data_IF_075543582554
#
_entry.id   IF_075543582554
#
_cell.length_a   1.000
_cell.length_b   1.000
_cell.length_c   1.000
_cell.angle_alpha   90.00
_cell.angle_beta   90.00
_cell.angle_gamma   90.00
#
_symmetry.space_group_name_H-M   'P 1'
#
loop_
_entity.id
_entity.type
_entity.pdbx_description
1 polymer ?
#
# COMPACT_ATOMS: atom_id res chain seq x y z
N UNK A 1 -7.18 22.53 -6.57
CA UNK A 1 -7.71 22.15 -5.00
C UNK A 1 -7.71 21.24 -4.09
N UNK A 2 -6.35 20.55 -4.18
CA UNK A 2 -5.45 19.65 -3.46
C UNK A 2 -4.51 20.51 -3.24
N UNK A 3 -3.67 21.12 -3.49
CA UNK A 3 -2.68 22.31 -2.88
C UNK A 3 -3.51 23.18 -2.35
N UNK A 4 -5.33 23.25 -1.94
CA UNK A 4 -5.50 24.40 -1.55
C UNK A 4 -6.61 23.92 0.03
N UNK A 5 -6.35 22.55 -0.34
CA UNK A 5 -6.60 21.78 1.14
C UNK A 5 -5.79 21.57 1.99
N UNK A 6 -4.68 21.19 1.10
CA UNK A 6 -3.23 20.94 2.14
C UNK A 6 -2.84 22.23 2.92
N UNK A 7 -3.00 23.28 1.75
CA UNK A 7 -2.01 24.94 2.27
C UNK A 7 -3.08 25.40 3.66
N UNK A 8 -4.72 24.89 3.55
CA UNK A 8 -5.14 25.14 4.51
C UNK A 8 -5.12 24.75 6.24
N UNK A 9 -4.70 22.99 5.89
CA UNK A 9 -4.42 22.00 6.98
C UNK A 9 -3.26 22.52 7.47
N UNK A 10 -2.26 23.11 6.69
CA UNK A 10 -0.63 23.65 7.06
C UNK A 10 -0.68 24.85 7.82
N UNK A 11 -1.81 25.62 7.32
CA UNK A 11 -1.50 27.56 8.11
C UNK A 11 -0.12 28.21 7.25
N UNK A 12 0.18 27.11 6.19
CA UNK A 12 0.59 27.73 5.08
C UNK A 12 0.78 27.96 3.78
N UNK A 13 0.63 29.02 2.98
CA UNK A 13 0.72 28.94 1.23
C UNK A 13 1.59 28.13 0.57
N UNK A 14 0.80 27.40 -0.47
CA UNK A 14 1.70 26.37 -0.82
C UNK A 14 1.69 26.64 -3.00
N UNK A 15 1.32 27.88 -2.94
CA UNK A 15 1.61 28.80 -4.38
C UNK A 15 2.45 28.29 -5.07
N UNK A 16 3.74 28.78 -4.31
CA UNK A 16 5.07 27.96 -4.91
C UNK A 16 5.78 26.92 -4.52
N UNK A 17 4.94 26.19 -4.39
CA UNK A 17 5.36 24.93 -4.06
C UNK A 17 5.28 23.83 -5.01
N UNK A 18 6.15 23.09 -6.05
CA UNK A 18 5.95 21.98 -6.35
C UNK A 18 6.11 20.94 -5.90
N UNK A 19 4.73 20.27 -6.74
CA UNK A 19 4.55 18.33 -6.05
C UNK A 19 5.94 18.03 -6.81
N UNK A 20 6.78 16.98 -6.23
CA UNK A 20 7.58 15.15 -6.54
C UNK A 20 6.95 15.29 -8.28
N UNK A 21 7.76 14.87 -8.81
CA UNK A 21 7.81 14.05 -9.79
C UNK A 21 8.07 12.78 -9.43
N UNK A 22 7.18 12.14 -10.41
CA UNK A 22 7.83 10.30 -9.90
C UNK A 22 8.39 10.10 -10.90
N UNK A 23 9.52 8.53 -10.97
CA UNK A 23 9.98 7.85 -11.77
C UNK A 23 9.90 6.97 -13.00
N UNK A 24 8.15 7.08 -13.34
CA UNK A 24 7.33 6.75 -13.93
C UNK A 24 6.32 7.18 -15.20
N UNK A 25 6.39 6.79 -16.54
CA UNK A 25 6.28 7.37 -17.83
C UNK A 25 5.04 7.09 -18.12
N UNK A 26 4.21 7.31 -18.50
CA UNK A 26 3.03 7.58 -18.96
C UNK A 26 2.96 6.66 -20.28
N UNK A 27 2.30 5.64 -20.66
CA UNK A 27 2.18 4.98 -22.24
C UNK A 27 3.24 4.67 -22.48
N UNK A 28 4.24 3.89 -21.98
CA UNK A 28 5.56 3.55 -22.05
C UNK A 28 5.74 1.88 -22.61
N UNK A 29 5.72 1.31 -23.77
CA UNK A 29 5.85 -0.18 -24.05
C UNK A 29 6.40 -0.79 -22.74
N UNK A 30 5.27 -1.93 -22.92
CA UNK A 30 5.97 -3.14 -21.59
C UNK A 30 7.04 -3.27 -22.26
N UNK A 31 8.36 -4.05 -21.53
CA UNK A 31 9.44 -4.81 -21.41
C UNK A 31 9.18 -6.07 -21.33
N UNK A 32 9.39 -6.81 -22.28
CA UNK A 32 9.02 -8.81 -22.23
C UNK A 32 9.89 -9.01 -21.63
N UNK A 33 9.90 -9.85 -20.20
CA UNK A 33 10.18 -10.53 -19.81
C UNK A 33 9.99 -12.02 -20.51
N UNK A 34 11.40 -12.41 -20.81
CA UNK A 34 12.05 -13.44 -21.45
C UNK A 34 11.38 -14.86 -20.55
N UNK A 35 10.91 -14.31 -19.05
CA UNK A 35 10.59 -15.66 -18.71
C UNK A 35 8.79 -15.83 -17.89
N UNK A 36 8.27 -15.70 -19.20
CA UNK A 36 6.34 -16.04 -18.80
C UNK A 36 5.36 -14.58 -18.16
N UNK A 37 6.15 -13.44 -18.21
CA UNK A 37 5.63 -12.29 -17.70
C UNK A 37 5.65 -12.05 -15.93
N UNK A 38 5.29 -10.86 -15.81
CA UNK A 38 5.98 -10.15 -14.63
C UNK A 38 4.35 -10.49 -13.34
N UNK A 39 5.09 -10.63 -12.45
CA UNK A 39 4.04 -11.07 -11.25
C UNK A 39 3.66 -9.91 -11.07
N UNK A 40 2.05 -9.80 -10.59
CA UNK A 40 1.27 -8.68 -9.80
C UNK A 40 1.50 -8.47 -8.86
N UNK A 41 1.42 -7.62 -8.32
CA UNK A 41 1.07 -6.86 -7.45
C UNK A 41 -0.14 -5.85 -6.79
N UNK A 42 -1.28 -5.87 -6.21
CA UNK A 42 -1.96 -4.94 -5.45
C UNK A 42 -1.93 -4.08 -4.66
N UNK A 43 -1.91 -2.72 -4.95
CA UNK A 43 -1.96 -1.98 -3.99
C UNK A 43 -3.21 -1.43 -3.46
N UNK A 44 -3.77 -1.88 -1.77
CA UNK A 44 -4.78 -0.73 -1.34
C UNK A 44 -4.49 0.07 -0.61
N UNK A 45 -4.95 1.39 -0.49
CA UNK A 45 -4.64 2.50 0.58
C UNK A 45 -5.48 2.18 2.03
N UNK A 46 -4.63 3.44 2.77
CA UNK A 46 -5.62 3.29 3.80
C UNK A 46 -6.96 3.90 4.19
N UNK A 47 -7.66 4.06 4.86
CA UNK A 47 -9.00 4.75 4.72
C UNK A 47 -8.98 5.98 4.41
N UNK A 48 -10.06 6.67 3.31
CA UNK A 48 -9.71 7.82 3.53
C UNK A 48 -8.60 8.61 2.71
N UNK A 49 -7.53 7.70 2.61
CA UNK A 49 -6.20 7.94 1.91
C UNK A 49 -6.78 7.76 0.31
N UNK A 50 -5.76 8.53 -0.82
CA UNK A 50 -5.63 7.86 -2.28
C UNK A 50 -4.44 7.68 -2.81
N UNK A 51 -4.85 6.60 -3.32
CA UNK A 51 -3.71 5.81 -3.92
C UNK A 51 -2.32 6.24 -4.02
N UNK A 52 -1.95 7.65 -4.82
CA UNK A 52 -0.81 8.05 -4.85
C UNK A 52 0.02 8.43 -3.96
N UNK A 53 -0.74 8.11 -2.52
CA UNK A 53 0.19 8.06 -1.26
C UNK A 53 0.66 7.21 -0.94
N UNK A 54 1.34 5.58 -2.13
CA UNK A 54 1.73 4.39 -2.00
C UNK A 54 2.96 4.71 -3.25
N UNK A 55 3.11 5.65 -3.83
CA UNK A 55 4.33 6.23 -5.27
C UNK A 55 5.46 5.47 -4.69
N UNK A 56 5.86 5.66 -3.47
CA UNK A 56 7.58 5.28 -3.63
C UNK A 56 7.29 3.79 -3.38
N UNK A 57 6.71 2.91 -2.83
CA UNK A 57 6.40 1.90 -2.79
C UNK A 57 6.58 1.32 -3.97
N UNK A 58 5.54 1.52 -4.68
CA UNK A 58 4.39 1.41 -5.67
C UNK A 58 5.99 1.34 -7.31
N UNK A 59 6.31 2.37 -7.00
CA UNK A 59 7.39 2.07 -8.18
C UNK A 59 8.93 1.47 -8.20
N UNK A 60 9.14 1.19 -6.60
CA UNK A 60 10.05 0.39 -6.32
C UNK A 60 9.75 -1.09 -6.46
N UNK A 61 9.13 -1.23 -6.48
CA UNK A 61 7.98 -2.62 -6.47
C UNK A 61 8.21 -2.81 -8.25
N UNK A 62 7.53 -1.90 -9.23
CA UNK A 62 7.81 -1.87 -10.58
C UNK A 62 9.29 -1.77 -11.12
N UNK A 63 9.98 -1.26 -10.54
CA UNK A 63 11.26 -1.66 -10.62
C UNK A 63 12.12 -2.45 -10.14
N UNK A 64 11.52 -3.46 -9.54
CA UNK A 64 12.06 -5.05 -9.50
C UNK A 64 11.60 -5.93 -10.78
N UNK A 65 10.51 -5.21 -11.40
CA UNK A 65 9.79 -5.97 -12.47
C UNK A 65 8.53 -6.84 -12.09
N UNK A 66 7.90 -6.10 -11.41
CA UNK A 66 6.74 -6.47 -10.87
C UNK A 66 5.16 -5.45 -11.87
N UNK A 67 4.58 -6.30 -11.91
CA UNK A 67 3.69 -5.36 -12.67
C UNK A 67 2.85 -4.60 -11.15
N UNK A 68 2.46 -3.24 -10.92
CA UNK A 68 1.88 -2.98 -9.67
C UNK A 68 0.59 -2.21 -9.95
N UNK A 69 -0.46 -3.27 -9.03
CA UNK A 69 -2.01 -2.45 -9.65
C UNK A 69 -2.58 -1.33 -8.03
N UNK A 70 -2.49 0.02 -8.60
CA UNK A 70 -3.01 0.72 -7.73
C UNK A 70 -4.55 0.99 -7.39
N UNK A 71 -5.30 0.84 -6.43
CA UNK A 71 -6.79 1.06 -6.37
C UNK A 71 -7.15 1.94 -5.54
N UNK A 72 -7.79 3.00 -6.66
CA UNK A 72 -8.73 4.04 -5.31
C UNK A 72 -10.28 3.11 -4.84
N UNK A 73 -10.60 3.22 -3.70
CA UNK A 73 -11.78 2.84 -3.22
C UNK A 73 -12.89 4.80 -3.53
N UNK A 74 -13.76 4.53 -4.57
CA UNK A 74 -14.60 5.65 -5.09
C UNK A 74 -14.95 5.68 -3.70
N UNK A 75 -15.15 7.38 -3.16
CA UNK A 75 -16.49 7.73 -1.89
C UNK A 75 -15.86 7.51 -1.14
N UNK A 76 -15.16 6.59 -0.79
CA UNK A 76 -14.08 6.47 0.35
C UNK A 76 -12.57 7.63 0.15
N UNK A 77 -11.63 7.23 -0.22
CA UNK A 77 -11.13 8.37 -0.88
C UNK A 77 -11.28 9.46 -1.03
N UNK A 78 -10.07 10.26 -0.78
CA UNK A 78 -10.58 11.70 -0.14
C UNK A 78 -10.96 12.39 -1.61
N UNK A 79 -10.12 12.47 -2.83
CA UNK A 79 -10.33 13.03 -4.21
C UNK A 79 -10.35 11.43 -5.15
N UNK A 80 -11.25 11.02 -5.65
CA UNK A 80 -10.74 10.15 -7.14
C UNK A 80 -11.07 11.12 -8.20
N UNK A 81 -10.34 11.36 -9.10
CA UNK A 81 -10.24 12.06 -10.51
C UNK A 81 -10.41 10.45 -12.10
N UNK A 82 -11.45 11.09 -11.93
CA UNK A 82 -12.31 9.77 -13.48
C UNK A 82 -11.70 10.11 -14.67
N UNK A 83 -12.23 9.48 -15.98
CA UNK A 83 -11.80 10.19 -16.66
C UNK A 83 -12.10 11.20 -17.70
N UNK A 84 -11.66 12.25 -18.33
CA UNK A 84 -12.42 13.72 -18.35
C UNK A 84 -12.39 14.48 -17.22
N UNK A 85 -11.36 14.60 -16.76
CA UNK A 85 -10.94 15.56 -15.37
C UNK A 85 -12.40 15.76 -14.15
N UNK A 86 -13.55 14.53 -14.48
CA UNK A 86 -14.35 14.35 -12.98
C UNK A 86 -14.15 14.31 -12.00
N UNK A 87 -14.03 15.05 -10.98
CA UNK A 87 -13.33 14.48 -9.21
C UNK A 87 -14.91 14.09 -8.82
N UNK A 88 -14.57 12.80 -8.23
CA UNK A 88 -15.72 12.05 -6.81
C UNK A 88 -14.79 12.43 -5.72
N UNK A 89 -15.44 13.09 -4.89
CA UNK A 89 -15.23 13.23 -3.30
C UNK A 89 -15.35 12.27 -2.42
N UNK A 90 -14.75 11.76 -0.66
CA UNK A 90 -15.41 11.33 -0.18
C UNK A 90 -16.86 11.50 -0.13
N UNK A 91 -17.07 10.53 0.68
CA UNK A 91 -18.67 10.72 1.19
C UNK A 91 -18.76 9.66 2.54
N UNK A 92 -17.69 9.41 2.59
CA UNK A 92 -18.01 7.96 3.59
C UNK A 92 -17.41 9.11 4.96
N UNK A 93 -16.99 8.96 6.26
CA UNK A 93 -17.18 9.70 6.91
C UNK A 93 -15.45 9.73 7.76
N UNK A 94 -15.31 10.79 8.17
CA UNK A 94 -14.16 11.32 8.43
C UNK A 94 -13.39 10.10 9.44
N UNK A 95 -13.86 10.06 10.73
CA UNK A 95 -13.97 9.13 11.93
C UNK A 95 -15.27 8.05 11.22
N UNK A 96 -14.76 6.77 10.74
CA UNK A 96 -15.52 5.84 10.61
C UNK A 96 -16.15 4.84 11.95
N UNK A 97 -17.30 4.33 12.05
CA UNK A 97 -17.33 3.87 13.24
C UNK A 97 -17.44 2.13 12.46
N UNK A 98 -17.65 1.18 13.78
CA UNK A 98 -17.20 -0.04 13.39
C UNK A 98 -18.43 -0.37 12.14
N UNK A 99 -19.71 -0.22 11.98
CA UNK A 99 -20.58 -0.58 11.01
C UNK A 99 -19.83 0.24 9.18
N UNK A 100 -19.49 1.73 9.47
CA UNK A 100 -19.01 2.06 8.70
C UNK A 100 -17.88 1.38 8.11
N UNK A 101 -16.18 1.07 8.88
CA UNK A 101 -15.58 0.53 8.56
C UNK A 101 -16.07 -1.14 7.88
N UNK A 102 -16.59 -2.15 8.16
CA UNK A 102 -17.75 -3.31 8.28
C UNK A 102 -18.03 -2.81 6.77
N UNK A 103 -18.47 -1.82 6.32
CA UNK A 103 -19.15 -1.80 4.79
C UNK A 103 -18.01 -1.04 3.79
N UNK A 104 -16.98 0.00 4.57
CA UNK A 104 -15.65 -0.06 3.66
C UNK A 104 -15.08 -1.90 3.09
N UNK A 105 -14.53 -2.00 4.26
CA UNK A 105 -14.46 -3.19 4.28
C UNK A 105 -14.85 -4.56 3.04
N UNK A 106 -16.00 -4.42 3.18
CA UNK A 106 -16.87 -5.60 2.00
C UNK A 106 -16.79 -4.59 0.39
N UNK A 107 -16.97 -3.71 0.54
CA UNK A 107 -16.82 -2.53 -0.77
C UNK A 107 -15.42 -3.19 -1.29
N UNK A 108 -14.04 -2.91 -0.67
CA UNK A 108 -12.98 -3.02 -0.91
C UNK A 108 -12.16 -4.09 -1.04
N UNK A 109 -13.34 -5.19 -0.85
CA UNK A 109 -12.97 -6.61 -1.39
C UNK A 109 -13.32 -7.23 -2.46
N UNK A 110 -14.95 -6.97 -2.48
CA UNK A 110 -15.49 -6.59 -3.83
C UNK A 110 -15.06 -5.97 -5.25
N UNK A 111 -13.94 -4.96 -5.08
CA UNK A 111 -13.21 -3.83 -5.72
C UNK A 111 -12.53 -4.93 -6.30
N UNK A 112 -11.58 -5.37 -5.35
CA UNK A 112 -10.36 -5.96 -5.28
C UNK A 112 -10.62 -7.46 -6.35
N UNK A 113 -11.56 -8.05 -6.11
CA UNK A 113 -12.06 -9.18 -6.72
C UNK A 113 -12.38 -8.60 -8.17
N UNK A 114 -12.54 -7.81 -8.47
CA UNK A 114 -13.17 -7.22 -9.88
C UNK A 114 -12.22 -6.43 -10.62
N UNK A 115 -11.19 -5.87 -9.66
CA UNK A 115 -9.99 -5.48 -10.69
C UNK A 115 -9.45 -6.96 -10.88
N UNK A 116 -8.87 -8.25 -10.11
CA UNK A 116 -8.48 -9.68 -10.55
C UNK A 116 -8.93 -9.58 -11.62
N UNK A 117 -10.61 -9.84 -11.81
CA UNK A 117 -11.48 -10.14 -13.00
C UNK A 117 -11.08 -9.27 -13.87
N UNK A 118 -10.87 -8.16 -14.13
CA UNK A 118 -10.44 -7.38 -15.08
C UNK A 118 -8.90 -7.43 -15.55
N UNK A 119 -7.79 -7.53 -14.85
CA UNK A 119 -6.46 -7.82 -14.85
C UNK A 119 -6.55 -9.33 -15.79
N UNK A 120 -7.13 -9.92 -15.84
CA UNK A 120 -7.45 -11.47 -16.38
C UNK A 120 -8.06 -11.01 -18.26
N UNK A 121 -8.83 -10.33 -17.99
CA UNK A 121 -9.66 -10.04 -19.14
C UNK A 121 -8.39 -9.12 -19.92
N UNK A 122 -7.95 -7.71 -19.22
CA UNK A 122 -6.78 -7.65 -19.86
C UNK A 122 -5.74 -8.36 -20.46
N UNK A 123 -5.35 -9.38 -20.03
CA UNK A 123 -3.86 -10.11 -20.05
C UNK A 123 -4.47 -11.04 -21.10
N UNK A 124 -5.59 -11.01 -21.56
CA UNK A 124 -6.38 -11.83 -22.32
C UNK A 124 -6.47 -11.06 -23.61
N UNK A 125 -5.77 -10.07 -23.85
CA UNK A 125 -5.95 -8.93 -25.03
C UNK A 125 -7.44 -8.09 -24.87
N UNK A 126 -8.69 -8.39 -23.88
CA UNK A 126 -9.55 -6.93 -23.57
C UNK A 126 -9.39 -5.83 -23.34
N UNK A 127 -9.79 -4.71 -23.66
CA UNK A 127 -9.61 -3.97 -23.22
C UNK A 127 -10.29 -3.37 -22.39
N UNK A 128 -10.29 -3.63 -21.08
CA UNK A 128 -11.63 -2.82 -19.75
C UNK A 128 -11.16 -1.43 -19.52
N UNK A 129 -10.34 -0.68 -20.07
CA UNK A 129 -10.41 0.80 -20.15
C UNK A 129 -11.77 1.44 -20.20
N UNK A 130 -12.57 2.70 -19.68
CA UNK A 130 -13.70 3.10 -19.64
C UNK A 130 -13.96 4.19 -20.54
N UNK A 131 -12.96 4.47 -21.60
CA UNK A 131 -12.67 5.31 -22.55
C UNK A 131 -12.02 4.70 -23.62
N UNK A 132 -12.08 2.80 -23.67
CA UNK A 132 -11.31 2.56 -24.89
C UNK A 132 -10.22 2.82 -25.38
N UNK A 133 -9.05 3.72 -24.13
CA UNK A 133 -7.77 3.77 -24.68
C UNK A 133 -7.04 2.90 -25.47
N UNK A 134 -6.27 3.05 -25.77
CA UNK A 134 -5.13 2.36 -26.57
C UNK A 134 -4.33 2.04 -25.43
N UNK A 135 -3.97 0.39 -24.81
CA UNK A 135 -3.32 0.09 -24.26
C UNK A 135 -2.15 0.39 -24.30
N UNK A 136 -0.62 -0.06 -23.55
CA UNK A 136 0.60 -0.09 -24.05
C UNK A 136 0.96 -0.71 -24.33
N UNK A 137 1.93 -0.92 -25.81
CA UNK A 137 2.17 -1.95 -26.40
C UNK A 137 2.63 -2.90 -25.69
N UNK A 138 2.92 -4.39 -25.98
CA UNK A 138 2.92 -5.16 -25.08
C UNK A 138 2.37 -5.84 -24.01
N UNK A 139 1.33 -4.75 -23.52
CA UNK A 139 0.76 -5.45 -21.92
C UNK A 139 -0.03 -6.61 -21.63
N UNK A 140 -0.78 -6.93 -23.07
CA UNK A 140 -1.67 -8.33 -23.15
C UNK A 140 -0.60 -9.39 -23.05
N UNK A 141 -1.11 -10.18 -22.52
CA UNK A 141 0.04 -11.07 -21.89
C UNK A 141 1.19 -11.09 -21.27
N UNK A 142 1.35 -9.99 -20.95
CA UNK A 142 2.60 -9.55 -19.96
C UNK A 142 2.29 -9.68 -18.07
N UNK A 143 1.14 -10.31 -17.90
CA UNK A 143 1.29 -10.20 -16.70
C UNK A 143 0.74 -11.93 -15.84
N UNK A 144 1.80 -12.13 -15.17
CA UNK A 144 1.82 -13.38 -14.67
C UNK A 144 0.66 -13.89 -13.42
N UNK A 145 -0.39 -13.30 -13.61
CA UNK A 145 -1.53 -14.11 -12.98
C UNK A 145 -1.29 -14.98 -12.00
N UNK A 146 -0.88 -16.09 -11.97
CA UNK A 146 -0.59 -17.41 -10.97
C UNK A 146 0.69 -16.65 -10.35
N UNK A 147 1.51 -15.88 -10.53
CA UNK A 147 2.36 -14.78 -9.59
C UNK A 147 1.91 -13.76 -8.91
N UNK A 148 0.78 -14.19 -8.59
CA UNK A 148 -0.23 -12.68 -7.60
C UNK A 148 -0.01 -12.16 -6.30
N UNK A 149 0.39 -11.34 -5.52
CA UNK A 149 0.67 -10.48 -4.30
C UNK A 149 -0.43 -9.51 -3.98
N UNK A 150 -0.52 -8.92 -2.55
CA UNK A 150 -1.38 -7.76 -2.57
C UNK A 150 -0.52 -7.12 -0.95
N UNK A 151 -0.68 -6.20 -1.22
CA UNK A 151 -0.32 -5.04 0.03
C UNK A 151 -1.18 -4.16 0.28
N UNK A 152 -1.26 -3.46 1.27
CA UNK A 152 -1.48 -2.07 1.48
C UNK A 152 -1.81 -1.31 3.05
N UNK A 153 -1.83 -0.16 3.50
CA UNK A 153 -1.90 0.62 4.71
C UNK A 153 -2.71 0.51 5.30
N UNK A 154 -2.89 0.26 6.74
CA UNK A 154 -4.15 0.62 7.57
C UNK A 154 -4.73 -0.52 6.97
N UNK A 155 -6.43 0.26 6.81
CA UNK A 155 -7.28 -0.60 6.76
C UNK A 155 -7.05 -1.24 5.09
N UNK A 156 -6.06 -0.57 3.95
CA UNK A 156 -5.78 -1.13 2.94
C UNK A 156 -5.14 -2.45 3.29
N UNK A 157 -4.35 -2.51 4.16
CA UNK A 157 -3.58 -4.01 4.81
C UNK A 157 -4.60 -5.30 5.31
N UNK A 158 -5.41 -4.59 6.03
CA UNK A 158 -6.89 -4.96 6.46
C UNK A 158 -7.75 -5.66 5.01
N UNK A 159 -7.74 -5.18 4.13
CA UNK A 159 -8.28 -5.68 2.38
C UNK A 159 -7.14 -6.44 1.85
N UNK A 160 -6.25 -6.62 2.07
CA UNK A 160 -4.98 -7.30 1.91
C UNK A 160 -5.30 -8.90 2.53
N UNK A 161 -5.62 -8.98 3.55
CA UNK A 161 -5.77 -10.23 4.43
C UNK A 161 -7.57 -10.68 4.41
N UNK A 162 -7.97 -9.72 4.23
CA UNK A 162 -9.63 -10.32 3.72
C UNK A 162 -9.63 -10.85 2.57
N UNK A 163 -9.07 -9.79 1.54
CA UNK A 163 -9.65 -10.53 0.27
C UNK A 163 -8.46 -12.35 0.12
N UNK A 164 -7.79 -11.63 0.69
CA UNK A 164 -6.59 -13.44 0.45
C UNK A 164 -7.86 -14.36 1.19
N UNK A 165 -7.76 -14.15 2.22
CA UNK A 165 -9.04 -15.19 2.58
C UNK A 165 -10.12 -15.47 2.03
N UNK A 166 -10.53 -15.07 0.75
CA UNK A 166 -11.76 -15.31 -0.02
C UNK A 166 -11.58 -15.80 -1.64
N UNK A 167 -10.14 -15.40 -1.79
CA UNK A 167 -9.86 -15.29 -3.12
C UNK A 167 -8.44 -15.74 -3.05
N UNK A 168 -8.30 -17.39 -3.93
CA UNK A 168 -6.74 -17.92 -3.84
C UNK A 168 -6.00 -17.23 -5.10
N UNK A 169 -6.61 -16.11 -5.90
CA UNK A 169 -5.75 -16.09 -6.48
C UNK A 169 -4.77 -14.71 -6.30
N UNK A 170 -4.33 -14.54 -4.61
CA UNK A 170 -3.45 -13.74 -3.89
C UNK A 170 -3.09 -14.59 -3.21
N UNK A 171 -1.29 -14.86 -3.81
CA UNK A 171 -0.63 -16.27 -3.01
C UNK A 171 0.23 -15.82 -1.72
N UNK A 172 0.85 -14.00 -1.56
CA UNK A 172 1.18 -13.44 -0.53
C UNK A 172 0.45 -12.54 -0.37
N UNK A 173 0.60 -11.71 1.31
CA UNK A 173 -0.20 -10.75 1.17
C UNK A 173 0.62 -9.92 2.65
N UNK A 174 0.51 -8.32 2.54
CA UNK A 174 1.44 -7.72 3.60
C UNK A 174 0.41 -6.44 4.05
N UNK A 175 0.82 -6.35 5.47
CA UNK A 175 -0.15 -5.15 6.31
C UNK A 175 0.67 -4.07 6.04
N UNK A 176 0.69 -3.00 6.05
CA UNK A 176 1.68 -2.26 6.50
C UNK A 176 0.73 -1.14 7.58
N UNK A 177 0.87 -1.86 9.03
CA UNK A 177 0.20 -1.21 10.16
C UNK A 177 -1.36 -1.00 10.28
N UNK A 178 -2.15 -1.80 9.62
CA UNK A 178 -3.54 -1.58 10.04
C UNK A 178 -3.92 -2.71 10.63
N UNK A 179 -5.14 -2.88 11.24
CA UNK A 179 -5.96 -3.73 12.14
C UNK A 179 -6.76 -4.76 11.30
N UNK A 180 -6.41 -5.71 11.80
CA UNK A 180 -7.21 -7.17 10.79
C UNK A 180 -8.79 -7.26 11.22
N UNK A 181 -9.85 -7.28 10.16
CA UNK A 181 -11.14 -7.71 10.07
C UNK A 181 -11.22 -8.86 11.00
N UNK A 182 -12.61 -8.83 11.90
CA UNK A 182 -12.53 -9.59 12.69
C UNK A 182 -12.72 -11.01 12.43
N UNK A 183 -13.26 -11.45 11.25
CA UNK A 183 -13.55 -12.46 10.93
C UNK A 183 -12.22 -13.47 10.06
N UNK A 184 -11.39 -12.41 9.14
CA UNK A 184 -10.33 -13.46 8.76
C UNK A 184 -9.07 -13.48 9.61
N UNK A 185 -9.32 -12.38 11.06
CA UNK A 185 -8.53 -12.69 12.46
C UNK A 185 -9.09 -14.10 13.05
N UNK A 186 -10.06 -14.46 12.98
CA UNK A 186 -10.43 -16.16 14.19
C UNK A 186 -10.50 -17.23 12.96
N UNK A 187 -10.34 -16.14 11.35
CA UNK A 187 -9.96 -18.00 10.78
C UNK A 187 -8.66 -17.79 10.46
N UNK A 188 -7.92 -16.63 10.11
CA UNK A 188 -6.40 -16.93 9.70
C UNK A 188 -6.45 -16.93 8.43
N UNK A 189 -4.89 -17.16 7.60
CA UNK A 189 -4.67 -17.65 6.35
C UNK A 189 -3.07 -18.89 6.47
N UNK A 190 -3.79 -19.37 5.63
CA UNK A 190 -2.68 -20.64 4.78
C UNK A 190 -1.73 -19.83 4.42
N UNK A 191 -1.28 -18.88 3.67
CA UNK A 191 -0.31 -18.70 3.06
C UNK A 191 0.46 -17.79 3.66
N UNK A 192 1.56 -17.11 2.87
CA UNK A 192 2.49 -16.47 3.21
C UNK A 192 2.07 -15.03 3.59
N UNK A 193 2.05 -14.88 5.11
CA UNK A 193 1.90 -12.93 5.36
C UNK A 193 3.13 -12.54 5.96
N UNK A 194 2.33 -10.95 5.61
CA UNK A 194 3.57 -10.11 6.62
C UNK A 194 2.98 -9.03 7.26
N UNK A 195 2.85 -8.97 8.68
CA UNK A 195 2.80 -7.60 9.21
C UNK A 195 3.65 -6.85 9.47
N UNK A 196 3.75 -5.51 9.31
CA UNK A 196 4.58 -4.66 9.39
C UNK A 196 4.21 -3.45 10.58
N UNK A 197 4.06 -3.38 11.28
CA UNK A 197 3.68 -2.22 12.34
C UNK A 197 4.92 -1.01 12.43
N UNK A 198 4.04 0.07 12.52
CA UNK A 198 4.77 1.28 13.10
C UNK A 198 5.68 0.92 14.57
N UNK A 199 5.98 1.69 15.42
CA UNK A 199 6.79 1.83 16.57
C UNK A 199 6.27 0.87 17.93
N UNK A 200 4.56 2.09 18.12
CA UNK A 200 3.90 1.96 19.10
C UNK A 200 2.53 0.89 18.76
N UNK A 201 3.12 0.00 17.17
CA UNK A 201 1.70 -1.22 17.18
C UNK A 201 2.42 -2.33 17.69
N UNK A 202 1.43 -3.47 17.56
CA UNK A 202 1.75 -4.69 17.59
C UNK A 202 1.02 -5.57 18.28
N UNK A 203 1.48 -6.72 18.64
CA UNK A 203 0.48 -8.12 19.67
C UNK A 203 -0.12 -7.99 20.39
N UNK A 204 0.95 -6.90 21.01
CA UNK A 204 0.58 -6.80 22.49
C UNK A 204 -0.15 -5.61 22.99
N UNK A 205 -0.65 -4.68 22.21
CA UNK A 205 -1.54 -3.66 21.88
C UNK A 205 -2.72 -3.34 21.01
N UNK A 206 -2.79 -4.85 19.62
CA UNK A 206 -3.94 -4.82 18.76
C UNK A 206 -4.45 -6.01 19.08
N UNK A 207 -5.53 -6.30 20.01
CA UNK A 207 -6.27 -8.31 19.67
C UNK A 207 -6.88 -8.54 18.55
N UNK A 208 -6.57 -8.04 17.85
CA UNK A 208 -6.64 -8.57 16.32
C UNK A 208 -5.70 -8.81 15.82
N UNK A 209 -4.67 -8.47 15.49
CA UNK A 209 -3.23 -8.97 15.57
C UNK A 209 -2.76 -9.88 16.54
N UNK A 210 -3.30 -9.74 17.49
CA UNK A 210 -2.85 -11.00 18.58
C UNK A 210 -3.48 -12.51 18.09
N UNK A 211 -5.02 -12.27 17.77
CA UNK A 211 -5.62 -13.35 17.32
C UNK A 211 -5.32 -13.92 16.25
N UNK A 212 -5.01 -12.76 14.80
CA UNK A 212 -4.99 -13.12 13.32
C UNK A 212 -3.07 -14.10 13.80
N UNK A 213 -2.59 -13.75 13.85
CA UNK A 213 -1.42 -13.86 14.28
C UNK A 213 -1.51 -15.59 14.78
N UNK A 214 -2.19 -15.74 15.57
CA UNK A 214 -2.09 -17.20 16.04
C UNK A 214 -2.74 -18.45 15.71
N UNK A 215 -3.78 -17.64 13.93
CA UNK A 215 -4.42 -18.10 13.20
C UNK A 215 -3.30 -18.62 12.10
N UNK A 216 -2.58 -17.79 11.78
CA UNK A 216 -1.59 -18.07 10.34
C UNK A 216 -1.18 -19.47 10.39
N UNK A 217 -1.34 -19.75 9.63
CA UNK A 217 -0.89 -21.32 9.39
C UNK A 217 0.35 -21.41 8.15
N UNK A 218 0.19 -20.71 7.44
CA UNK A 218 1.35 -20.20 6.31
C UNK A 218 2.52 -19.39 6.89
N UNK A 219 3.46 -19.26 5.92
CA UNK A 219 5.02 -18.65 6.15
C UNK A 219 4.65 -16.88 7.09
N UNK A 220 4.93 -16.30 7.94
CA UNK A 220 4.14 -15.54 9.05
C UNK A 220 5.64 -14.68 9.38
N UNK A 221 5.43 -13.43 9.17
CA UNK A 221 6.41 -12.21 9.35
C UNK A 221 5.83 -11.50 10.13
N UNK A 222 5.93 -11.36 11.62
CA UNK A 222 5.68 -9.80 12.23
C UNK A 222 7.25 -8.85 12.26
N UNK A 223 7.44 -7.64 11.62
CA UNK A 223 8.44 -6.42 11.67
C UNK A 223 7.80 -5.41 12.29
N UNK A 224 8.63 -4.49 13.34
CA UNK A 224 8.07 -3.55 14.00
C UNK A 224 9.49 -2.37 13.46
N UNK A 225 8.77 -1.37 12.70
CA UNK A 225 9.66 -0.37 12.10
C UNK A 225 9.57 1.16 13.32
N UNK A 226 10.90 1.14 14.15
CA UNK A 226 11.34 2.17 15.12
C UNK A 226 11.68 3.24 14.99
N UNK A 227 10.99 4.30 15.74
CA UNK A 227 10.99 5.40 15.08
C UNK A 227 9.74 6.08 14.17
N UNK A 228 8.90 5.41 14.15
CA UNK A 228 8.07 5.67 12.99
C UNK A 228 6.34 5.78 13.30
N UNK A 229 5.58 6.37 12.96
CA UNK A 229 4.22 6.47 13.47
C UNK A 229 3.47 5.50 12.11
N UNK A 230 1.85 6.06 12.26
CA UNK A 230 1.36 5.51 11.83
C UNK A 230 1.27 5.61 9.89
N UNK A 231 1.52 6.67 9.95
CA UNK A 231 1.49 7.61 8.39
C UNK A 231 3.10 7.30 7.63
N UNK A 232 3.69 6.76 8.38
CA UNK A 232 5.56 6.42 7.93
C UNK A 232 5.63 5.72 6.71
N UNK A 233 4.00 4.66 6.67
CA UNK A 233 3.98 3.97 5.68
C UNK A 233 3.44 4.04 4.19
N UNK A 234 3.24 6.12 4.42
CA UNK A 234 3.02 6.86 2.99
C UNK A 234 3.67 7.49 2.54
N UNK A 235 3.49 8.30 1.47
CA UNK A 235 4.18 8.82 1.51
C UNK A 235 4.17 10.36 1.78
N UNK A 236 2.97 10.44 2.76
CA UNK A 236 2.70 11.65 3.43
C UNK A 236 4.43 11.97 4.37
N UNK A 237 5.09 10.32 4.95
CA UNK A 237 6.80 10.82 5.43
C UNK A 237 7.50 11.99 4.89
N UNK A 238 7.87 11.28 3.69
CA UNK A 238 9.00 12.34 2.93
C UNK A 238 8.36 13.64 2.62
N UNK A 239 6.73 13.67 2.14
CA UNK A 239 6.43 15.10 1.81
C UNK A 239 6.48 16.04 2.86
N UNK A 240 6.18 15.43 4.20
CA UNK A 240 5.96 16.25 5.60
C UNK A 240 7.25 16.97 5.87
N UNK A 241 8.53 15.76 5.88
CA UNK A 241 9.90 16.25 6.26
C UNK A 241 10.18 17.28 5.65
N UNK A 242 9.87 16.97 4.14
CA UNK A 242 10.31 17.96 3.03
C UNK A 242 9.77 18.99 3.45
N UNK A 243 8.31 19.61 3.69
CA UNK A 243 7.66 20.87 3.87
C UNK A 243 8.18 21.33 5.06
N UNK A 244 8.38 20.82 6.41
CA UNK A 244 8.56 20.91 7.47
C UNK A 244 10.43 21.49 7.30
N UNK A 245 11.14 21.50 5.99
CA UNK A 245 12.37 21.98 5.82
C UNK A 245 11.91 23.31 5.24
N UNK A 246 11.37 22.92 4.18
CA UNK A 246 11.15 24.01 3.15
C UNK A 246 10.64 25.50 3.41
N UNK A 247 9.34 25.07 4.57
CA UNK A 247 8.21 26.31 4.88
C UNK A 247 8.39 26.44 6.29
N UNK A 248 7.73 27.74 7.07
CA UNK A 248 7.88 27.97 8.06
C UNK A 248 6.56 27.40 8.94
N UNK A 249 6.43 26.12 9.18
CA UNK A 249 5.00 25.46 9.74
C UNK A 249 5.09 25.31 10.56
N UNK A 250 3.93 25.98 11.44
CA UNK A 250 3.52 26.46 13.24
C UNK A 250 4.43 25.15 13.54
N UNK A 251 4.90 25.77 15.04
CA UNK A 251 5.47 24.28 15.73
C UNK A 251 4.14 23.19 16.13
N UNK A 252 3.18 23.69 16.46
CA UNK A 252 2.13 22.92 16.72
C UNK A 252 1.32 22.06 15.52
N UNK A 253 1.56 22.33 14.45
CA UNK A 253 1.20 21.50 12.86
C UNK A 253 2.50 20.63 12.63
N UNK A 254 3.84 21.03 13.58
CA UNK A 254 4.76 20.18 13.11
C UNK A 254 5.15 19.07 14.06
N UNK A 255 4.24 19.28 15.24
CA UNK A 255 4.01 18.31 16.20
C UNK A 255 3.25 17.14 15.95
N UNK A 256 1.77 17.44 15.01
CA UNK A 256 0.82 16.82 14.87
C UNK A 256 1.46 15.94 13.38
N UNK A 257 1.98 16.48 12.59
CA UNK A 257 2.87 15.94 11.70
C UNK A 257 3.48 14.79 12.24
N UNK A 258 4.69 14.94 13.04
CA UNK A 258 5.55 14.74 13.71
C UNK A 258 4.97 13.40 14.31
N UNK A 259 3.63 13.12 15.35
CA UNK A 259 3.18 12.49 15.80
C UNK A 259 2.73 11.27 15.11
N UNK A 260 1.93 11.84 13.84
CA UNK A 260 1.52 10.46 12.90
C UNK A 260 2.64 10.05 12.13
N UNK A 261 3.59 10.66 11.22
CA UNK A 261 4.80 9.98 11.03
C UNK A 261 6.08 9.67 11.29
N UNK A 262 6.07 9.63 12.80
CA UNK A 262 7.33 9.42 13.79
C UNK A 262 8.37 9.99 13.25
N UNK A 263 9.27 9.84 13.72
CA UNK A 263 10.93 10.82 13.76
C UNK A 263 12.14 9.79 13.20
N UNK A 264 11.61 8.90 12.56
CA UNK A 264 12.65 8.14 11.45
C UNK A 264 12.74 9.16 10.38
N UNK A 265 13.85 9.28 9.89
CA UNK A 265 14.07 9.88 8.65
C UNK A 265 13.74 9.83 7.41
N UNK A 266 12.55 10.25 6.67
CA UNK A 266 12.04 9.83 5.42
C UNK A 266 12.90 8.95 4.87
N UNK A 267 13.88 9.06 4.24
CA UNK A 267 14.47 8.39 3.16
C UNK A 267 15.35 7.05 3.65
N UNK A 268 14.94 7.11 5.17
CA UNK A 268 15.65 5.69 6.05
C UNK A 268 14.13 4.96 5.85
N UNK A 269 13.25 5.79 6.75
CA UNK A 269 11.92 4.58 6.57
C UNK A 269 11.67 4.39 5.27
N UNK A 270 11.82 5.11 3.60
CA UNK A 270 11.24 4.47 2.40
C UNK A 270 11.98 3.36 2.09
N UNK A 271 13.56 3.45 2.29
CA UNK A 271 14.41 2.67 2.47
C UNK A 271 14.55 0.90 2.86
N UNK A 272 14.02 1.30 4.21
CA UNK A 272 13.57 0.01 5.27
C UNK A 272 12.23 -0.64 4.48
N UNK A 273 11.52 -0.35 3.86
CA UNK A 273 10.07 -0.05 3.77
C UNK A 273 10.20 -0.97 2.44
N UNK A 274 10.91 -0.34 1.27
CA UNK A 274 11.32 -1.12 0.33
C UNK A 274 12.23 -2.57 0.19
N UNK A 275 13.13 -1.89 0.95
CA UNK A 275 13.58 -3.48 1.10
C UNK A 275 13.23 -4.75 1.52
N UNK A 276 12.21 -4.42 2.58
CA UNK A 276 11.45 -5.27 3.07
C UNK A 276 10.18 -6.24 2.18
N UNK A 277 9.78 -5.38 1.99
CA UNK A 277 8.35 -5.30 1.26
C UNK A 277 9.20 -6.36 -0.42
N UNK A 278 9.90 -5.76 -0.86
CA UNK A 278 10.68 -6.37 -1.82
C UNK A 278 11.31 -7.40 -0.96
N UNK A 279 11.70 -7.88 -0.44
CA UNK A 279 12.06 -9.17 -0.18
C UNK A 279 11.21 -10.01 -0.02
N UNK A 280 9.95 -9.57 0.40
CA UNK A 280 8.81 -10.35 0.96
C UNK A 280 7.89 -11.04 -0.12
N UNK A 281 7.69 -9.98 -1.42
CA UNK A 281 7.43 -10.57 -3.06
C UNK A 281 8.23 -11.15 -3.48
N UNK A 282 9.78 -11.03 -3.53
CA UNK A 282 10.30 -11.84 -4.40
C UNK A 282 10.86 -13.02 -3.32
N UNK A 283 10.72 -13.51 -2.07
CA UNK A 283 10.55 -14.78 -1.66
C UNK A 283 9.72 -15.83 -1.84
N UNK A 284 8.48 -15.16 -1.57
CA UNK A 284 6.93 -15.62 -1.85
C UNK A 284 6.30 -15.65 -3.30
N UNK A 285 6.94 -14.84 -4.58
CA UNK A 285 5.98 -14.73 -5.87
C UNK A 285 7.22 -15.06 -6.53
N UNK A 286 8.65 -14.91 -6.55
CA UNK A 286 9.28 -15.00 -7.35
C UNK A 286 10.87 -15.83 -7.18
N UNK A 287 10.53 -16.57 -5.37
CA UNK A 287 11.37 -17.93 -5.02
C UNK A 287 12.74 -17.21 -4.76
N UNK A 288 12.98 -16.02 -4.86
CA UNK A 288 13.98 -15.27 -4.65
C UNK A 288 14.64 -14.88 -3.39
N UNK A 289 15.37 -15.83 -2.28
CA UNK A 289 15.50 -15.50 -0.84
C UNK A 289 17.06 -15.00 -0.85
N UNK A 290 16.58 -13.90 -0.68
CA UNK A 290 17.46 -12.79 -0.06
C UNK A 290 17.57 -12.71 1.54
N UNK A 291 17.38 -13.89 1.96
CA UNK A 291 18.00 -13.92 3.67
C UNK A 291 17.23 -12.34 4.08
N UNK A 292 16.84 -11.49 3.83
CA UNK A 292 16.62 -10.24 5.19
C UNK A 292 15.18 -10.67 5.93
N UNK A 293 14.75 -11.68 5.32
CA UNK A 293 13.56 -11.65 6.07
C UNK A 293 14.06 -12.89 7.34
N UNK A 294 15.02 -13.71 7.52
CA UNK A 294 15.02 -14.39 8.33
C UNK A 294 15.75 -13.99 9.89
N UNK A 295 16.74 -13.32 9.81
CA UNK A 295 17.41 -12.07 10.79
C UNK A 295 17.21 -10.55 10.93
N UNK A 296 17.60 -9.80 12.19
CA UNK A 296 17.93 -8.90 11.94
C UNK A 296 19.27 -8.45 11.20
N UNK A 297 19.26 -6.97 10.29
CA UNK A 297 20.10 -6.90 9.23
C UNK A 297 20.83 -5.64 10.00
N UNK A 298 22.51 -5.62 9.60
CA UNK A 298 22.85 -4.30 10.43
C UNK A 298 22.59 -2.89 9.33
N UNK A 299 22.16 -3.26 8.04
CA UNK A 299 21.83 -2.48 6.83
C UNK A 299 20.56 -1.76 7.68
N UNK A 300 19.79 -2.00 8.20
CA UNK A 300 18.49 -1.44 8.70
C UNK A 300 17.89 -1.69 10.07
N UNK A 301 19.42 -1.40 10.85
CA UNK A 301 18.92 -1.24 12.03
C UNK A 301 17.36 -0.98 13.11
N UNK A 302 16.85 0.36 11.99
CA UNK A 302 15.86 0.24 12.46
C UNK A 302 14.53 -0.97 12.86
N UNK A 303 14.28 -2.19 11.97
CA UNK A 303 13.93 -2.91 12.29
C UNK A 303 14.05 -3.93 13.05
N UNK A 304 12.63 -3.92 14.13
CA UNK A 304 12.60 -4.99 15.56
C UNK A 304 12.07 -6.49 14.80
N UNK A 305 12.58 -7.88 14.48
CA UNK A 305 11.86 -9.03 14.54
C UNK A 305 10.98 -8.90 15.58
N UNK A 306 9.57 -9.23 15.27
CA UNK A 306 8.63 -9.88 17.05
C UNK A 306 8.54 -11.43 16.94
N UNK A 307 9.29 -12.14 17.20
CA UNK A 307 8.83 -13.88 17.40
C UNK A 307 7.00 -14.10 17.92
#
# INVERSE_FOLDING_TARGET
>A
MYKQQISRGLHVSLDDVDFPLTHAFQNTPVTRDRGGGHPVVLFSPGYGSMRELGTALVEDLASRGYVVVTMDHTHEAQIVEFPSGRLVLQRTPAEPNDAAIARASRVRRDDTRFVLDELAALNAGKNPDAEHCRLPHGLPGSLDLSRTGMFGHSLGGSTAAETMARDRRILAGADLDGSVGRVVAATGLDRPFLLMANADHGRDNDPSWAKFWSHLRGRRYQLRLLGSGHHTFTDLAPLAQQLIRALPVPPKVVAELTDRVGTIGADRAIAVQRAYLGAFFDLHLRHRDGRLLSRPSPRYPEIEFVP
#
